data_IF_014122132118
#
_entry.id   IF_014122132118
#
_cell.length_a   1.000
_cell.length_b   1.000
_cell.length_c   1.000
_cell.angle_alpha   90.00
_cell.angle_beta   90.00
_cell.angle_gamma   90.00
#
_symmetry.space_group_name_H-M   'P 1'
#
loop_
_entity.id
_entity.type
_entity.pdbx_description
1 polymer ?
#
# COMPACT_ATOMS: atom_id res chain seq x y z
N UNK A 1 32.63 18.54 -6.10
CA UNK A 1 31.97 18.49 -5.11
C UNK A 1 30.83 17.39 -5.15
N UNK A 2 29.98 16.96 -6.17
CA UNK A 2 29.35 15.29 -6.08
C UNK A 2 30.18 14.44 -5.30
N UNK A 3 31.27 14.12 -5.52
CA UNK A 3 32.17 12.89 -5.19
C UNK A 3 32.36 13.18 -3.22
N UNK A 4 32.52 14.05 -3.42
CA UNK A 4 32.66 14.95 -1.69
C UNK A 4 31.86 14.91 -1.17
N UNK A 5 30.44 15.07 -1.31
CA UNK A 5 29.10 15.26 -0.66
C UNK A 5 28.95 13.55 -0.49
N UNK A 6 28.53 12.68 -1.31
CA UNK A 6 28.83 11.24 -1.06
C UNK A 6 29.29 10.85 -0.96
N UNK A 7 30.96 11.07 -0.40
CA UNK A 7 31.83 10.28 0.46
C UNK A 7 31.55 10.85 1.91
N UNK A 8 31.07 11.71 2.02
CA UNK A 8 30.69 12.23 3.28
C UNK A 8 29.50 11.45 3.74
N UNK A 9 28.09 11.67 3.05
CA UNK A 9 26.88 10.66 2.89
C UNK A 9 27.42 9.40 4.06
N UNK A 10 28.28 8.84 2.45
CA UNK A 10 28.71 7.34 2.56
C UNK A 10 29.47 6.71 4.10
N UNK A 11 30.13 8.34 4.89
CA UNK A 11 30.83 8.05 6.00
C UNK A 11 29.73 7.72 7.02
N UNK A 12 28.54 8.28 7.17
CA UNK A 12 27.89 8.19 8.47
C UNK A 12 27.32 6.73 8.59
N UNK A 13 27.57 5.77 7.47
CA UNK A 13 26.76 4.18 7.53
C UNK A 13 27.96 3.10 7.39
N UNK A 14 28.73 2.67 7.77
CA UNK A 14 29.84 1.70 7.94
C UNK A 14 28.96 0.46 7.72
N UNK A 15 27.52 0.35 7.96
CA UNK A 15 26.94 -1.58 7.88
C UNK A 15 26.35 -0.84 6.20
N UNK A 16 26.06 0.18 5.45
CA UNK A 16 25.52 0.65 4.30
C UNK A 16 27.36 0.53 3.28
N UNK A 17 27.78 0.76 3.83
CA UNK A 17 29.22 1.09 2.96
C UNK A 17 29.92 -0.77 2.81
N UNK A 18 29.93 -1.10 3.98
CA UNK A 18 30.31 -2.54 3.95
C UNK A 18 29.46 -3.50 2.93
N UNK A 19 28.43 -3.31 2.88
CA UNK A 19 26.91 -3.86 1.75
C UNK A 19 27.17 -3.00 0.13
N UNK A 20 28.15 -2.17 -0.22
CA UNK A 20 28.47 -1.30 -1.21
C UNK A 20 26.25 -1.04 -1.44
N UNK A 21 26.28 -0.67 -0.55
CA UNK A 21 24.94 0.35 -0.65
C UNK A 21 25.42 1.91 0.50
N UNK A 22 24.23 2.82 -0.18
CA UNK A 22 24.16 4.08 1.02
C UNK A 22 24.29 5.01 -0.34
N UNK A 23 24.72 6.18 -0.18
CA UNK A 23 24.31 7.32 -1.15
C UNK A 23 25.30 7.17 -2.64
N UNK A 24 23.79 6.93 -3.85
CA UNK A 24 25.04 6.81 -4.76
C UNK A 24 24.10 8.02 -5.97
N UNK A 25 23.86 8.83 -5.84
CA UNK A 25 23.38 9.70 -7.05
C UNK A 25 23.14 11.27 -6.04
N UNK A 26 23.37 12.31 -6.75
CA UNK A 26 23.09 13.52 -6.15
C UNK A 26 22.43 14.62 -7.15
N UNK A 27 21.07 15.03 -6.90
CA UNK A 27 20.14 15.70 -8.28
C UNK A 27 20.00 16.91 -7.67
N UNK A 28 19.92 18.14 -8.25
CA UNK A 28 19.99 19.04 -8.02
C UNK A 28 18.74 19.92 -8.45
N UNK A 29 17.54 20.69 -8.18
CA UNK A 29 16.32 21.53 -9.23
C UNK A 29 16.18 22.79 -8.20
N UNK A 30 15.97 23.67 -8.66
CA UNK A 30 15.17 25.02 -8.64
C UNK A 30 13.77 25.10 -8.45
N UNK A 31 13.50 25.23 -7.31
CA UNK A 31 11.81 25.92 -7.40
C UNK A 31 11.31 27.07 -6.92
N UNK A 32 10.53 27.88 -7.84
CA UNK A 32 10.02 29.33 -7.47
C UNK A 32 9.27 29.36 -6.16
N UNK A 33 9.71 30.09 -4.84
CA UNK A 33 8.15 30.26 -3.67
C UNK A 33 8.27 31.61 -4.22
N UNK A 34 7.08 31.85 -3.31
CA UNK A 34 6.45 33.37 -2.91
C UNK A 34 7.88 34.21 -2.17
N UNK A 35 9.10 33.47 -1.50
CA UNK A 35 9.92 34.31 -1.10
C UNK A 35 11.00 34.09 -1.48
N UNK A 36 11.03 33.72 -3.03
CA UNK A 36 12.42 33.86 -3.78
C UNK A 36 12.37 32.17 -4.13
N UNK A 37 13.74 32.62 -4.81
CA UNK A 37 14.19 30.70 -5.48
C UNK A 37 14.43 29.56 -3.98
N UNK A 38 14.36 29.01 -4.24
CA UNK A 38 15.07 27.93 -3.50
C UNK A 38 15.96 26.78 -4.04
N UNK A 39 17.05 26.12 -3.98
CA UNK A 39 17.64 25.15 -4.43
C UNK A 39 17.24 23.71 -3.66
N UNK A 40 16.52 22.62 -4.29
CA UNK A 40 16.60 21.25 -3.71
C UNK A 40 17.64 20.49 -4.07
N UNK A 41 18.32 19.55 -3.09
CA UNK A 41 19.61 19.06 -3.04
C UNK A 41 19.28 17.80 -2.58
N UNK A 42 18.73 16.67 -3.86
CA UNK A 42 18.04 15.47 -3.45
C UNK A 42 19.16 14.42 -3.65
N UNK A 43 19.13 13.63 -2.20
CA UNK A 43 20.49 12.33 -2.09
C UNK A 43 19.84 10.99 -2.38
N UNK A 44 20.12 10.45 -3.15
CA UNK A 44 19.21 9.06 -3.82
C UNK A 44 20.31 7.89 -2.79
N UNK A 45 19.42 6.97 -2.04
CA UNK A 45 19.96 5.97 -1.25
C UNK A 45 19.62 4.97 -1.29
N UNK A 46 20.87 4.14 -1.71
CA UNK A 46 20.78 2.61 -1.17
C UNK A 46 20.45 2.46 0.15
N UNK A 47 19.20 1.83 0.80
CA UNK A 47 19.02 1.68 2.18
C UNK A 47 18.92 0.53 2.25
N UNK A 48 19.05 -0.77 1.65
CA UNK A 48 19.42 -2.26 1.29
C UNK A 48 17.39 -2.80 1.87
N UNK A 49 17.84 -3.62 2.83
CA UNK A 49 16.52 -4.07 3.66
C UNK A 49 15.62 -2.95 4.60
N UNK A 50 16.53 -2.22 4.82
CA UNK A 50 15.97 -1.34 5.53
C UNK A 50 14.60 -0.26 5.20
N UNK A 51 13.60 -0.23 6.18
CA UNK A 51 12.67 1.46 5.45
C UNK A 51 13.71 2.61 4.99
N UNK A 52 14.77 2.89 5.93
CA UNK A 52 15.76 3.72 5.91
C UNK A 52 15.54 5.31 6.03
N UNK A 53 14.70 5.78 7.24
CA UNK A 53 14.00 6.85 6.89
C UNK A 53 15.42 7.30 8.23
N UNK A 54 15.90 6.72 8.92
CA UNK A 54 16.56 7.38 10.22
C UNK A 54 18.41 7.56 9.33
N UNK A 55 18.82 6.78 8.50
CA UNK A 55 19.94 6.79 7.79
C UNK A 55 19.68 7.94 6.62
N UNK A 56 18.94 7.82 5.90
CA UNK A 56 18.47 8.94 5.03
C UNK A 56 18.68 10.62 5.47
N UNK A 57 17.95 10.38 6.93
CA UNK A 57 17.87 11.85 7.56
C UNK A 57 19.38 12.06 8.09
N UNK A 58 20.12 11.09 8.96
CA UNK A 58 21.45 11.15 8.99
C UNK A 58 22.09 11.74 7.96
N UNK A 59 22.09 11.04 7.04
CA UNK A 59 22.96 11.54 5.97
C UNK A 59 22.48 13.02 5.22
N UNK A 60 21.43 13.04 5.16
CA UNK A 60 21.15 14.54 4.92
C UNK A 60 21.28 15.69 5.91
N UNK A 61 21.64 15.52 7.13
CA UNK A 61 21.84 16.06 7.86
C UNK A 61 23.71 16.64 8.13
N UNK A 62 24.69 15.58 7.80
CA UNK A 62 26.07 15.61 7.83
C UNK A 62 25.94 16.64 6.62
N UNK A 63 25.52 16.01 5.29
CA UNK A 63 26.20 17.17 4.41
C UNK A 63 26.00 18.46 3.92
N UNK A 64 24.63 18.58 4.63
CA UNK A 64 24.00 20.14 4.86
C UNK A 64 25.16 20.61 4.67
N UNK A 65 26.17 21.05 6.25
CA UNK A 65 27.01 21.97 6.02
C UNK A 65 28.17 21.95 5.05
N UNK A 66 28.28 21.32 4.55
CA UNK A 66 29.04 21.37 3.04
C UNK A 66 28.72 21.85 2.20
N UNK A 67 27.28 21.10 1.93
CA UNK A 67 26.25 22.32 0.84
C UNK A 67 26.17 23.34 0.95
N UNK A 68 25.98 24.06 2.22
CA UNK A 68 26.12 25.83 2.14
C UNK A 68 26.94 26.24 2.02
N UNK A 69 27.98 25.64 2.12
CA UNK A 69 29.51 26.01 1.81
C UNK A 69 29.70 26.23 0.26
N UNK A 70 29.48 25.29 -0.18
CA UNK A 70 29.27 24.99 -1.77
C UNK A 70 28.60 25.95 -2.35
N UNK A 71 27.21 26.48 -1.88
CA UNK A 71 26.10 27.21 -2.47
C UNK A 71 26.30 28.58 -2.20
N UNK A 72 27.14 29.13 -1.22
CA UNK A 72 26.51 29.93 0.01
C UNK A 72 24.98 30.24 0.64
N UNK A 73 24.67 29.06 0.26
CA UNK A 73 23.63 29.47 1.12
C UNK A 73 22.94 29.17 2.35
N UNK A 74 21.65 28.84 2.97
CA UNK A 74 21.70 28.24 4.44
C UNK A 74 20.53 26.92 3.95
N UNK A 75 20.89 25.93 4.65
CA UNK A 75 19.73 24.57 4.61
C UNK A 75 18.32 24.54 5.98
N UNK A 76 17.76 24.61 5.07
CA UNK A 76 16.53 24.70 6.12
C UNK A 76 15.60 22.98 6.51
N UNK A 77 15.60 21.96 5.26
CA UNK A 77 14.89 21.08 5.66
C UNK A 77 16.02 19.65 5.52
N UNK A 78 16.54 19.24 6.38
CA UNK A 78 17.48 17.86 6.04
C UNK A 78 16.74 16.76 6.59
N UNK A 79 15.69 16.30 5.56
CA UNK A 79 14.70 15.62 5.67
C UNK A 79 14.87 14.13 4.48
N UNK A 80 14.12 12.89 4.58
CA UNK A 80 13.84 12.28 3.96
C UNK A 80 12.55 12.78 3.06
N UNK A 81 12.12 12.50 1.82
CA UNK A 81 10.66 12.09 1.38
C UNK A 81 9.82 11.00 1.31
N UNK A 82 8.45 10.70 1.71
CA UNK A 82 8.44 9.40 1.97
C UNK A 82 7.73 9.41 0.20
N UNK A 83 8.07 10.03 -0.93
CA UNK A 83 7.28 9.96 -2.09
C UNK A 83 8.82 8.94 -2.45
N UNK A 84 8.80 7.59 -2.32
CA UNK A 84 10.02 6.83 -3.05
C UNK A 84 9.69 6.59 -4.08
N UNK A 85 9.52 7.14 -5.52
CA UNK A 85 9.58 6.53 -6.72
C UNK A 85 10.45 5.66 -7.12
N UNK A 86 11.72 5.79 -6.91
CA UNK A 86 12.49 4.55 -6.69
C UNK A 86 12.79 3.05 -6.15
N UNK A 87 11.86 2.99 -5.02
CA UNK A 87 11.52 1.55 -4.86
C UNK A 87 10.12 1.52 -5.57
N UNK A 88 9.85 1.68 -6.79
CA UNK A 88 8.50 0.36 -7.35
C UNK A 88 8.77 -0.96 -6.84
N UNK A 89 7.15 -1.36 -6.93
CA UNK A 89 6.85 -2.50 -7.25
C UNK A 89 5.74 -2.63 -8.03
N UNK A 90 5.74 -3.93 -8.41
CA UNK A 90 4.48 -4.03 -9.68
C UNK A 90 3.91 -5.47 -9.50
N UNK A 91 2.68 -5.77 -9.11
CA UNK A 91 2.17 -6.77 -9.40
C UNK A 91 1.10 -7.00 -10.42
N UNK A 92 1.14 -8.36 -11.01
CA UNK A 92 -0.11 -8.37 -12.11
C UNK A 92 -0.72 -10.35 -11.72
N UNK A 93 -1.72 -10.00 -12.53
CA UNK A 93 -2.78 -11.05 -12.11
C UNK A 93 -3.52 -11.36 -13.18
N UNK A 94 -3.52 -12.72 -13.67
CA UNK A 94 -4.56 -13.41 -14.75
C UNK A 94 -5.68 -13.93 -14.25
N UNK A 95 -6.97 -13.89 -14.27
CA UNK A 95 -8.04 -14.11 -13.86
C UNK A 95 -9.24 -14.80 -15.70
N UNK A 96 -9.17 -16.43 -15.16
CA UNK A 96 -9.91 -16.89 -16.38
C UNK A 96 -11.02 -16.25 -16.42
N UNK A 97 -11.39 -16.03 -17.27
CA UNK A 97 -12.87 -15.16 -17.21
C UNK A 97 -14.25 -16.67 -17.02
N UNK A 98 -14.50 -17.61 -16.87
CA UNK A 98 -15.21 -18.50 -16.56
C UNK A 98 -15.28 -18.52 -14.47
N UNK A 99 -13.54 -17.85 -14.33
CA UNK A 99 -13.68 -17.97 -12.78
C UNK A 99 -13.96 -16.32 -11.87
N UNK A 100 -14.11 -15.61 -13.17
CA UNK A 100 -14.56 -14.28 -12.64
C UNK A 100 -16.28 -14.46 -12.41
N UNK A 101 -16.71 -15.20 -13.60
CA UNK A 101 -18.16 -15.41 -13.72
C UNK A 101 -18.51 -14.88 -15.06
N UNK A 102 -17.91 -15.38 -16.05
CA UNK A 102 -17.98 -14.91 -17.56
C UNK A 102 -17.36 -13.44 -17.69
N UNK A 103 -18.08 -13.35 -19.44
CA UNK A 103 -16.98 -12.26 -20.06
C UNK A 103 -17.73 -11.06 -20.02
N UNK A 104 -18.75 -11.27 -19.52
CA UNK A 104 -20.34 -9.93 -19.17
C UNK A 104 -18.98 -9.10 -18.01
N UNK A 105 -19.04 -9.62 -17.24
CA UNK A 105 -18.66 -9.77 -16.00
C UNK A 105 -17.14 -9.10 -15.78
N UNK A 106 -16.12 -9.58 -16.59
CA UNK A 106 -14.63 -9.22 -17.31
C UNK A 106 -15.30 -7.68 -17.68
N UNK A 107 -16.08 -7.63 -18.56
CA UNK A 107 -16.31 -6.11 -19.29
C UNK A 107 -17.15 -5.28 -18.15
N UNK A 108 -17.82 -5.60 -17.36
CA UNK A 108 -18.39 -4.57 -16.58
C UNK A 108 -17.05 -4.61 -15.32
N UNK A 109 -16.25 -5.10 -15.00
CA UNK A 109 -15.40 -5.14 -14.13
C UNK A 109 -14.48 -3.75 -15.05
N UNK A 110 -13.90 -4.20 -16.10
CA UNK A 110 -13.15 -3.23 -16.77
C UNK A 110 -13.93 -1.82 -17.14
N UNK A 111 -15.19 -1.69 -17.20
CA UNK A 111 -15.97 -0.28 -17.57
C UNK A 111 -15.81 0.32 -15.84
N UNK A 112 -16.15 -0.42 -14.50
CA UNK A 112 -15.80 -0.10 -13.31
C UNK A 112 -14.67 0.53 -13.01
N UNK A 113 -13.64 -0.03 -13.81
CA UNK A 113 -12.14 0.43 -13.33
C UNK A 113 -11.70 1.73 -14.33
N UNK A 114 -12.51 2.08 -15.85
CA UNK A 114 -12.55 3.05 -16.58
C UNK A 114 -13.31 4.31 -15.99
N UNK A 115 -13.88 4.11 -15.05
CA UNK A 115 -14.70 5.17 -14.01
C UNK A 115 -13.93 5.39 -13.12
N UNK A 116 -13.01 4.35 -12.76
CA UNK A 116 -12.05 5.03 -11.06
C UNK A 116 -11.64 5.57 -11.73
N UNK A 117 -10.56 5.65 -13.10
CA UNK A 117 -9.65 6.21 -13.63
C UNK A 117 -9.96 7.27 -14.19
N UNK A 118 -11.15 7.87 -14.68
CA UNK A 118 -11.29 9.14 -14.68
C UNK A 118 -12.24 9.99 -14.19
N UNK A 119 -13.20 9.43 -12.74
CA UNK A 119 -13.67 10.06 -11.86
C UNK A 119 -12.67 10.46 -10.33
N UNK A 120 -12.46 11.81 -9.75
CA UNK A 120 -11.74 11.47 -8.41
C UNK A 120 -12.19 11.22 -7.42
N UNK A 121 -13.72 11.65 -7.69
CA UNK A 121 -14.78 10.62 -6.25
C UNK A 121 -14.66 9.47 -6.58
N UNK A 122 -14.75 8.20 -7.61
CA UNK A 122 -14.11 7.13 -7.63
C UNK A 122 -13.01 6.56 -7.59
N UNK A 123 -12.00 6.97 -8.04
CA UNK A 123 -10.77 7.23 -8.02
C UNK A 123 -10.00 6.54 -6.36
N UNK A 124 -10.85 7.70 -5.86
CA UNK A 124 -9.96 7.88 -4.06
C UNK A 124 -11.01 6.60 -3.49
N UNK A 125 -12.10 6.48 -3.43
CA UNK A 125 -13.00 5.30 -3.33
C UNK A 125 -11.97 4.01 -3.61
N UNK A 126 -11.86 4.18 -4.42
CA UNK A 126 -11.46 2.65 -5.64
C UNK A 126 -9.67 2.37 -4.84
N UNK A 127 -9.12 3.70 -4.43
CA UNK A 127 -7.24 3.56 -4.10
C UNK A 127 -7.51 3.20 -2.47
N UNK A 128 -8.46 3.56 -2.13
CA UNK A 128 -8.77 3.63 -0.04
C UNK A 128 -8.77 1.73 -0.39
N UNK A 129 -9.93 1.26 -1.29
CA UNK A 129 -9.82 -0.44 -0.87
C UNK A 129 -8.83 -1.15 -1.37
N UNK A 130 -7.80 -0.45 -2.23
CA UNK A 130 -6.50 -1.46 -2.36
C UNK A 130 -5.56 -1.08 -1.26
N UNK A 131 -5.84 0.01 -0.76
CA UNK A 131 -5.03 0.41 0.53
C UNK A 131 -5.43 -0.18 1.65
N UNK A 132 -6.79 -0.78 1.74
CA UNK A 132 -7.25 -1.59 2.67
C UNK A 132 -6.28 -3.40 2.71
N UNK A 133 -5.78 -3.33 1.76
CA UNK A 133 -4.78 -4.68 1.85
C UNK A 133 -3.95 -4.68 2.04
N UNK A 134 -2.88 -3.59 1.24
CA UNK A 134 -1.50 -3.31 1.76
C UNK A 134 -1.68 -2.61 3.31
N UNK A 135 -2.10 -2.17 3.62
CA UNK A 135 -1.73 -1.94 5.13
C UNK A 135 -2.41 -2.32 5.95
N UNK A 136 -3.27 -3.70 5.81
CA UNK A 136 -3.36 -4.53 6.53
C UNK A 136 -1.78 -5.34 6.79
N UNK A 137 -1.70 -5.74 6.09
CA UNK A 137 -0.19 -6.80 6.00
C UNK A 137 0.92 -5.23 6.90
N UNK A 138 1.08 -4.06 6.43
CA UNK A 138 1.89 -3.34 6.61
C UNK A 138 1.45 -3.00 8.23
N UNK A 139 0.61 -2.77 9.16
CA UNK A 139 0.46 -2.84 10.13
C UNK A 139 0.61 -4.46 10.78
N UNK A 140 0.33 -5.69 10.05
CA UNK A 140 0.77 -6.68 10.63
C UNK A 140 2.30 -6.89 11.00
N UNK A 141 2.93 -6.43 10.05
CA UNK A 141 4.49 -6.62 10.55
C UNK A 141 5.39 -5.23 10.94
N UNK A 142 4.31 -4.24 11.44
CA UNK A 142 5.00 -3.25 11.95
C UNK A 142 5.63 -2.12 10.99
N UNK A 143 4.86 -2.11 9.80
CA UNK A 143 5.60 -0.83 8.96
C UNK A 143 4.81 0.35 8.73
N UNK A 144 5.35 1.65 8.18
CA UNK A 144 5.23 3.05 8.50
C UNK A 144 3.92 3.29 7.95
N UNK A 145 2.50 2.75 7.93
CA UNK A 145 1.31 2.92 7.49
C UNK A 145 1.20 4.29 6.65
N UNK A 146 1.21 5.67 7.65
CA UNK A 146 1.03 6.90 7.00
C UNK A 146 2.27 6.70 5.77
N UNK A 147 3.38 6.49 6.00
CA UNK A 147 4.47 6.87 4.71
C UNK A 147 4.19 5.91 4.09
N UNK A 148 3.59 5.06 4.06
CA UNK A 148 2.89 4.02 2.29
C UNK A 148 2.10 4.66 1.60
N UNK A 149 0.76 4.87 2.85
CA UNK A 149 -0.24 6.14 1.93
C UNK A 149 0.05 7.13 1.72
N UNK A 150 0.72 8.02 2.01
CA UNK A 150 0.94 9.20 1.42
C UNK A 150 1.85 9.16 0.07
N UNK A 151 2.79 7.89 0.20
CA UNK A 151 3.70 7.81 -0.98
C UNK A 151 2.54 7.21 -2.50
N UNK A 152 1.83 6.51 -2.04
CA UNK A 152 0.91 5.72 -2.59
C UNK A 152 -0.20 6.83 -3.73
N UNK A 153 -1.01 7.55 -2.59
CA UNK A 153 -1.75 8.64 -3.42
C UNK A 153 -1.19 10.29 -4.04
N UNK A 154 0.39 10.08 -3.37
CA UNK A 154 0.86 10.87 -4.44
C UNK A 154 1.39 10.62 -5.78
N UNK A 155 1.93 9.80 -5.58
CA UNK A 155 1.73 8.81 -7.05
C UNK A 155 0.54 8.77 -8.22
N UNK A 156 -0.65 8.42 -7.65
CA UNK A 156 -1.97 8.38 -7.57
C UNK A 156 -2.13 9.91 -8.31
N UNK A 157 -1.28 10.76 -8.44
CA UNK A 157 -1.81 11.92 -8.52
C UNK A 157 -0.68 12.53 -9.87
N UNK A 158 0.48 11.53 -10.01
CA UNK A 158 1.71 11.87 -10.61
C UNK A 158 1.29 12.29 -11.82
N UNK A 159 0.50 12.12 -12.49
CA UNK A 159 0.29 12.29 -14.47
C UNK A 159 -0.60 13.98 -14.05
N UNK A 160 -0.76 14.49 -12.88
CA UNK A 160 -1.07 15.98 -12.68
C UNK A 160 -3.09 15.88 -12.80
N UNK A 161 -3.16 14.49 -12.46
CA UNK A 161 -4.55 14.40 -12.17
C UNK A 161 -4.40 13.08 -11.24
N UNK A 162 -5.03 13.27 -10.07
CA UNK A 162 -5.66 11.64 -9.34
C UNK A 162 -6.37 10.97 -9.90
N UNK A 163 -5.91 9.27 -9.99
CA UNK A 163 -6.61 8.94 -11.34
C UNK A 163 -6.42 7.10 -10.28
N UNK A 164 -6.77 5.91 -10.54
CA UNK A 164 -6.44 4.67 -10.23
C UNK A 164 -5.01 4.15 -10.02
N UNK A 165 -4.87 3.22 -8.73
CA UNK A 165 -3.63 3.28 -8.80
C UNK A 165 -3.13 1.89 -9.62
N UNK A 166 -4.57 0.76 -10.02
CA UNK A 166 -4.45 -0.47 -10.69
C UNK A 166 -5.25 -0.55 -11.80
N UNK A 167 -4.85 -0.95 -12.59
CA UNK A 167 -5.33 -1.04 -13.81
C UNK A 167 -5.92 -2.24 -14.47
N UNK A 168 -6.83 -2.61 -14.88
CA UNK A 168 -8.24 -3.52 -15.00
C UNK A 168 -8.06 -3.46 -16.84
N UNK A 169 -7.60 -4.79 -17.35
CA UNK A 169 -8.03 -4.89 -19.21
C UNK A 169 -8.57 -6.05 -19.28
N UNK A 170 -9.12 -6.63 -20.36
CA UNK A 170 -9.10 -7.83 -20.88
C UNK A 170 -8.12 -7.74 -22.22
N UNK A 171 -7.69 -9.51 -22.13
CA UNK A 171 -7.06 -9.98 -22.82
C UNK A 171 -7.28 -10.72 -23.97
N UNK A 172 -6.38 -11.14 -25.07
CA UNK A 172 -6.78 -11.63 -26.22
C UNK A 172 -7.79 -12.80 -26.41
N UNK A 173 -7.59 -13.78 -25.12
CA UNK A 173 -8.67 -15.22 -24.95
C UNK A 173 -9.55 -14.38 -24.08
N UNK A 174 -10.22 -12.86 -23.45
CA UNK A 174 -10.91 -12.95 -23.08
C UNK A 174 -11.02 -12.47 -21.05
N UNK A 175 -9.94 -13.43 -20.88
CA UNK A 175 -9.79 -13.08 -19.30
C UNK A 175 -9.27 -11.81 -18.69
N UNK A 176 -9.39 -11.28 -17.42
CA UNK A 176 -9.36 -10.43 -17.04
C UNK A 176 -7.92 -10.14 -16.14
N UNK A 177 -7.17 -9.29 -16.55
CA UNK A 177 -5.87 -8.47 -16.35
C UNK A 177 -5.30 -7.72 -15.51
N UNK A 178 -5.38 -8.05 -14.18
CA UNK A 178 -5.06 -7.13 -13.39
C UNK A 178 -3.44 -6.26 -12.99
N UNK A 179 -3.59 -5.00 -12.86
CA UNK A 179 -1.87 -5.02 -12.72
C UNK A 179 -2.31 -3.92 -11.39
N UNK A 180 -1.06 -3.97 -10.60
CA UNK A 180 -1.05 -3.15 -9.66
C UNK A 180 0.29 -2.36 -9.36
N UNK A 181 0.81 -1.01 -9.92
CA UNK A 181 2.15 -0.73 -9.53
C UNK A 181 2.60 0.63 -8.39
N UNK A 182 2.98 0.74 -7.45
CA UNK A 182 3.08 1.55 -6.60
C UNK A 182 4.42 1.69 -5.61
N UNK A 183 4.57 3.10 -5.45
CA UNK A 183 5.69 3.12 -4.37
C UNK A 183 5.79 2.52 -3.45
N UNK A 184 6.63 1.66 -2.61
CA UNK A 184 6.45 0.75 -1.16
C UNK A 184 8.04 1.12 -0.56
N UNK A 185 8.11 2.02 0.44
CA UNK A 185 9.39 1.98 0.99
C UNK A 185 9.27 1.04 2.15
N UNK A 186 9.34 0.16 2.27
CA UNK A 186 9.33 -0.98 3.48
C UNK A 186 10.39 -1.79 3.43
N UNK A 187 10.94 -2.06 4.95
CA UNK A 187 11.92 -2.89 5.62
C UNK A 187 11.49 -4.80 6.24
N UNK A 188 12.52 -5.05 6.05
CA UNK A 188 12.43 -6.41 7.15
C UNK A 188 13.63 -6.22 8.36
N UNK A 189 14.60 -5.32 8.47
CA UNK A 189 15.33 -5.02 9.09
C UNK A 189 15.80 -3.24 10.27
N UNK A 190 15.89 -3.22 11.28
CA UNK A 190 15.24 -2.44 12.51
C UNK A 190 14.20 -2.42 12.59
N UNK A 191 13.96 -1.24 13.23
CA UNK A 191 12.24 -0.80 13.33
C UNK A 191 11.25 -1.71 14.50
N UNK A 192 9.88 -1.58 14.51
CA UNK A 192 9.59 -2.38 15.33
C UNK A 192 9.61 -3.78 14.67
N UNK A 193 9.66 -4.41 13.35
CA UNK A 193 9.49 -5.82 13.24
C UNK A 193 10.76 -6.59 14.36
N UNK A 194 11.57 -6.33 14.81
CA UNK A 194 12.90 -7.32 15.65
C UNK A 194 11.57 -6.84 16.78
N UNK A 195 11.11 -6.10 16.76
CA UNK A 195 11.14 -5.51 18.95
C UNK A 195 9.47 -5.93 18.74
N UNK A 196 8.58 -5.89 18.56
CA UNK A 196 7.47 -6.11 18.56
C UNK A 196 6.73 -7.59 18.79
N UNK A 197 6.56 -8.31 19.71
CA UNK A 197 6.23 -9.81 19.48
C UNK A 197 5.25 -10.16 18.68
N UNK A 198 3.70 -9.41 18.37
CA UNK A 198 3.15 -9.70 17.04
C UNK A 198 4.04 -9.70 16.07
N UNK A 199 4.55 -8.48 15.64
CA UNK A 199 4.99 -8.64 14.21
C UNK A 199 6.19 -9.29 13.99
N UNK A 200 7.10 -10.02 14.93
CA UNK A 200 7.63 -11.05 14.72
C UNK A 200 7.04 -12.26 14.23
N UNK A 201 6.13 -12.46 15.06
CA UNK A 201 5.42 -13.69 14.45
C UNK A 201 4.60 -13.46 12.78
N UNK A 202 4.06 -12.35 12.81
CA UNK A 202 3.79 -12.34 11.07
C UNK A 202 4.66 -12.10 10.48
N UNK A 203 5.95 -11.69 10.54
CA UNK A 203 6.77 -11.79 9.65
C UNK A 203 7.55 -13.31 9.58
N UNK A 204 7.46 -14.12 10.57
CA UNK A 204 7.44 -15.84 10.45
C UNK A 204 7.04 -16.12 9.70
N UNK A 205 5.03 -15.58 9.73
CA UNK A 205 4.17 -16.34 8.95
C UNK A 205 4.65 -16.47 7.54
N UNK A 206 4.86 -14.58 7.20
CA UNK A 206 5.03 -14.39 5.51
C UNK A 206 6.41 -14.99 5.34
N UNK A 207 7.36 -14.88 5.56
CA UNK A 207 8.43 -16.01 5.57
C UNK A 207 9.13 -15.31 4.35
N UNK A 208 9.08 -13.89 4.21
CA UNK A 208 9.87 -13.25 3.51
C UNK A 208 11.38 -12.93 3.40
N UNK A 209 12.34 -12.79 3.01
CA UNK A 209 13.57 -12.75 2.97
C UNK A 209 14.45 -11.28 2.87
N UNK A 210 13.28 -10.53 2.00
CA UNK A 210 13.87 -9.02 1.63
C UNK A 210 13.01 -8.14 1.37
N UNK A 211 13.24 -6.78 1.85
CA UNK A 211 12.48 -5.97 1.96
C UNK A 211 11.11 -5.86 0.69
N UNK A 212 12.05 -5.81 -0.54
CA UNK A 212 11.55 -6.52 -2.16
C UNK A 212 10.26 -7.50 -1.98
N UNK A 213 10.72 -8.48 -1.56
CA UNK A 213 9.62 -9.73 -1.57
C UNK A 213 8.69 -9.37 -0.52
N UNK A 214 8.58 -8.41 0.66
CA UNK A 214 7.86 -7.50 1.32
C UNK A 214 6.78 -6.80 0.97
N UNK A 215 7.56 -5.90 0.09
CA UNK A 215 6.98 -4.75 -0.80
C UNK A 215 5.93 -6.03 -2.10
N UNK A 216 6.74 -7.45 -2.43
CA UNK A 216 5.65 -7.74 -3.52
C UNK A 216 4.24 -8.75 -2.71
N UNK A 217 4.56 -9.17 -1.60
CA UNK A 217 3.50 -9.60 -0.77
C UNK A 217 2.15 -8.56 -0.71
N UNK A 218 2.86 -6.94 -0.48
CA UNK A 218 1.67 -6.33 0.07
C UNK A 218 0.97 -5.84 -1.21
N UNK A 219 1.88 -5.59 -2.30
CA UNK A 219 1.09 -5.44 -3.57
C UNK A 219 0.33 -6.00 -4.26
N UNK A 220 0.77 -7.50 -4.04
CA UNK A 220 -0.35 -9.01 -4.53
C UNK A 220 -1.46 -8.88 -3.28
N UNK A 221 -1.39 -8.24 -2.45
CA UNK A 221 -2.60 -8.11 -1.56
C UNK A 221 -3.40 -6.60 -1.70
N UNK A 222 -2.60 -5.97 -2.04
CA UNK A 222 -3.50 -4.48 -2.70
C UNK A 222 -4.49 -5.27 -3.51
N UNK A 223 -3.79 -5.90 -4.82
CA UNK A 223 -4.44 -5.93 -5.78
C UNK A 223 -5.33 -7.31 -5.48
N UNK A 224 -4.92 -8.29 -5.08
CA UNK A 224 -6.64 -8.97 -4.54
C UNK A 224 -7.55 -8.50 -3.62
N UNK A 225 -7.54 -7.16 -3.04
CA UNK A 225 -8.16 -6.87 -2.33
C UNK A 225 -9.39 -5.78 -3.42
N UNK A 226 -8.47 -5.13 -3.91
CA UNK A 226 -9.29 -4.62 -5.21
C UNK A 226 -9.76 -5.32 -5.84
N UNK A 227 -9.35 -6.76 -6.65
CA UNK A 227 -10.16 -7.79 -7.97
C UNK A 227 -11.66 -7.71 -6.53
N UNK A 228 -11.44 -8.25 -5.42
CA UNK A 228 -12.73 -8.59 -4.46
C UNK A 228 -14.01 -7.82 -4.17
N UNK A 229 -13.29 -6.54 -4.33
CA UNK A 229 -13.78 -5.21 -4.31
C UNK A 229 -14.87 -4.06 -5.70
N UNK A 230 -13.74 -4.92 -7.06
CA UNK A 230 -14.43 -4.45 -7.94
C UNK A 230 -15.51 -5.13 -8.53
N UNK A 231 -14.99 -6.23 -8.32
CA UNK A 231 -16.28 -7.30 -8.55
C UNK A 231 -17.66 -7.60 -8.08
N UNK A 232 -17.14 -7.45 -6.54
CA UNK A 232 -18.45 -7.12 -5.80
C UNK A 232 -19.51 -5.88 -6.80
N UNK A 233 -18.88 -5.02 -6.56
CA UNK A 233 -19.35 -3.52 -7.36
C UNK A 233 -19.75 -3.83 -8.83
N UNK A 234 -19.63 -4.72 -9.22
CA UNK A 234 -19.92 -5.29 -10.71
C UNK A 234 -21.12 -6.15 -10.98
N UNK A 235 -21.01 -6.69 -9.64
CA UNK A 235 -22.21 -8.32 -9.75
C UNK A 235 -23.59 -7.65 -9.26
N UNK A 236 -23.34 -8.05 -7.72
CA UNK A 236 -24.24 -8.41 -6.48
C UNK A 236 -24.29 -7.08 -5.65
N UNK A 237 -23.15 -6.42 -5.81
CA UNK A 237 -22.98 -5.28 -5.14
C UNK A 237 -22.43 -5.54 -3.89
N UNK A 238 -22.09 -4.36 -3.38
CA UNK A 238 -20.79 -4.25 -2.17
C UNK A 238 -21.75 -4.99 -1.01
N UNK A 239 -23.36 -3.97 -0.96
CA UNK A 239 -23.93 -4.13 0.07
C UNK A 239 -24.29 -5.98 0.85
N UNK A 240 -24.40 -6.95 -0.39
CA UNK A 240 -25.10 -7.48 0.13
C UNK A 240 -23.86 -8.67 0.71
N UNK A 241 -22.61 -8.21 0.25
CA UNK A 241 -21.30 -9.17 0.95
C UNK A 241 -21.03 -8.52 2.48
N UNK A 242 -21.32 -6.88 2.14
CA UNK A 242 -21.47 -6.76 3.85
C UNK A 242 -21.93 -6.88 4.82
N UNK A 243 -23.65 -6.99 4.34
CA UNK A 243 -24.83 -7.33 5.44
C UNK A 243 -24.28 -8.75 5.64
N UNK A 244 -23.64 -9.84 4.68
CA UNK A 244 -23.69 -11.20 5.47
C UNK A 244 -22.33 -11.10 6.09
N UNK A 245 -21.23 -10.83 6.43
CA UNK A 245 -20.67 -10.02 7.28
C UNK A 245 -21.21 -9.75 8.46
N UNK A 246 -21.95 -8.84 8.54
CA UNK A 246 -22.60 -8.28 9.39
C UNK A 246 -23.15 -8.97 10.15
N UNK A 247 -24.07 -9.93 9.49
CA UNK A 247 -24.81 -10.64 10.13
C UNK A 247 -24.45 -11.92 11.31
N UNK A 248 -22.96 -12.31 10.14
CA UNK A 248 -22.15 -13.00 11.06
C UNK A 248 -21.64 -12.44 12.26
N UNK A 249 -21.28 -11.36 12.62
CA UNK A 249 -20.48 -10.22 13.69
C UNK A 249 -21.85 -10.76 14.52
N UNK A 250 -23.19 -10.55 14.20
CA UNK A 250 -24.46 -10.47 15.27
C UNK A 250 -25.01 -11.71 15.88
N UNK A 251 -24.58 -12.77 15.07
CA UNK A 251 -24.95 -13.97 15.35
C UNK A 251 -23.73 -14.47 16.41
N UNK A 252 -22.36 -13.93 15.97
CA UNK A 252 -22.04 -14.25 17.57
C UNK A 252 -21.24 -13.13 18.19
N UNK A 253 -21.99 -12.24 18.07
CA UNK A 253 -22.60 -11.22 19.20
C UNK A 253 -23.46 -11.51 20.19
N UNK A 254 -24.76 -12.89 19.78
CA UNK A 254 -25.84 -13.31 20.18
C UNK A 254 -25.39 -14.35 21.17
N UNK A 255 -24.65 -15.26 20.77
CA UNK A 255 -23.68 -16.21 21.52
C UNK A 255 -23.24 -17.55 20.53
N UNK A 256 -23.68 -17.59 19.64
CA UNK A 256 -23.54 -18.49 18.52
C UNK A 256 -22.45 -18.91 18.46
N UNK A 257 -22.64 -20.62 18.24
CA UNK A 257 -21.17 -21.20 18.70
C UNK A 257 -20.76 -21.21 16.67
N UNK A 258 -19.32 -21.44 16.62
CA UNK A 258 -19.12 -21.34 15.08
C UNK A 258 -19.68 -22.11 14.42
N UNK A 259 -20.38 -23.58 14.97
CA UNK A 259 -20.88 -24.39 13.84
C UNK A 259 -22.99 -23.61 13.63
N UNK A 260 -22.97 -23.14 14.56
CA UNK A 260 -24.73 -22.66 15.01
C UNK A 260 -24.74 -20.89 13.45
N UNK A 261 -23.78 -20.21 13.07
CA UNK A 261 -23.23 -18.97 13.13
C UNK A 261 -23.57 -19.03 11.03
N UNK A 262 -23.31 -20.05 10.37
CA UNK A 262 -23.71 -20.11 9.23
C UNK A 262 -25.34 -20.19 8.99
N UNK A 263 -25.87 -21.34 9.98
CA UNK A 263 -27.75 -21.34 10.03
C UNK A 263 -28.10 -20.21 10.42
N UNK A 264 -27.79 -19.30 11.21
CA UNK A 264 -28.50 -18.28 11.79
C UNK A 264 -28.43 -17.11 10.96
N UNK A 265 -27.34 -17.25 10.14
CA UNK A 265 -26.92 -15.96 8.82
C UNK A 265 -27.91 -16.38 7.98
N UNK A 266 -28.04 -17.75 7.68
CA UNK A 266 -28.72 -17.65 6.22
C UNK A 266 -29.66 -17.34 6.69
N UNK A 267 -30.68 -18.02 7.78
CA UNK A 267 -32.27 -17.36 8.25
C UNK A 267 -32.48 -16.22 8.37
N UNK A 268 -31.47 -15.03 8.68
CA UNK A 268 -31.79 -13.76 9.05
C UNK A 268 -31.71 -13.56 7.61
N UNK A 269 -30.81 -13.64 6.70
CA UNK A 269 -31.28 -13.22 5.32
C UNK A 269 -32.30 -13.31 4.97
N UNK A 270 -32.79 -15.00 5.03
CA UNK A 270 -33.94 -15.00 4.18
C UNK A 270 -35.35 -14.36 5.23
N UNK A 271 -35.44 -14.02 6.35
CA UNK A 271 -35.93 -13.13 6.80
C UNK A 271 -35.95 -11.56 6.54
N UNK A 272 -35.12 -11.53 5.72
CA UNK A 272 -34.41 -9.92 5.26
C UNK A 272 -34.33 -8.98 6.84
N UNK A 273 -33.95 -10.01 7.84
CA UNK A 273 -33.76 -8.72 9.02
C UNK A 273 -32.46 -8.93 9.96
N UNK A 274 -31.63 -8.37 9.53
CA UNK A 274 -30.34 -8.49 9.94
C UNK A 274 -30.22 -7.95 11.79
N UNK A 275 -30.26 -8.03 12.63
CA UNK A 275 -30.20 -7.19 13.95
C UNK A 275 -29.75 -8.62 15.14
N UNK A 276 -29.34 -7.95 16.44
CA UNK A 276 -28.78 -8.62 17.36
C UNK A 276 -30.21 -9.27 17.83
N UNK A 277 -30.93 -8.50 18.19
CA UNK A 277 -32.42 -9.48 18.74
C UNK A 277 -32.33 -10.78 17.80
N UNK A 278 -32.91 -10.92 16.27
CA UNK A 278 -33.47 -11.50 15.59
C UNK A 278 -32.26 -12.54 15.68
N UNK A 279 -30.85 -12.52 15.60
CA UNK A 279 -29.95 -13.16 15.75
C UNK A 279 -30.02 -13.94 17.10
N UNK A 280 -30.67 -13.12 18.10
CA UNK A 280 -30.92 -14.00 19.50
C UNK A 280 -31.93 -15.06 19.34
N UNK A 281 -33.12 -14.23 19.03
CA UNK A 281 -34.23 -15.18 18.90
C UNK A 281 -34.34 -16.28 17.90
N UNK A 282 -33.56 -16.61 16.63
CA UNK A 282 -33.11 -17.72 15.69
C UNK A 282 -31.77 -18.60 16.74
N UNK A 283 -30.87 -18.01 17.63
CA UNK A 283 -30.46 -18.71 18.25
C UNK A 283 -31.17 -19.62 19.58
N UNK A 284 -32.45 -19.34 20.09
CA UNK A 284 -33.12 -19.98 20.97
C UNK A 284 -34.19 -21.14 20.14
N UNK A 285 -33.89 -20.97 19.03
CA UNK A 285 -35.02 -22.02 17.86
C UNK A 285 -34.33 -23.12 17.27
N UNK A 286 -32.67 -22.90 17.49
CA UNK A 286 -31.58 -24.06 17.48
C UNK A 286 -31.39 -24.94 18.12
#
# INVERSE_FOLDING_TARGET
STDEILKLANSKSNTLSKMNKGAKEITCKEIDTPSGNMLIVELLIDVGDAMGANVTNTMCEAVSPLIEKITGGRALLRILSNYSTRRMVKAKAIFEKESVGGEDVVDNIVLAFEFADNDVYRAVTHNKGIMNGIISVANAVGQDSRAIESAANAYAAISGKYRSLSKWSKDDDGNLVGILEIPLSVGIVGGIVNVHPVAKVCAKILNVESAQELACVMTATGLAQNYSAIRALSTEGIQKGHMRLHARNLAAAAGATPAQIDQIVEKMIQVKSISLDKAKELLQQI
#
